data_IF_718059793574
#
_entry.id   IF_718059793574
#
_cell.length_a   1.000
_cell.length_b   1.000
_cell.length_c   1.000
_cell.angle_alpha   90.00
_cell.angle_beta   90.00
_cell.angle_gamma   90.00
#
_symmetry.space_group_name_H-M   'P 1'
#
loop_
_entity.id
_entity.type
_entity.pdbx_description
1 polymer ?
#
# COMPACT_ATOMS: atom_id res chain seq x y z
N UNK A 1 9.42 13.11 -2.33
CA UNK A 1 9.63 12.51 -1.48
C UNK A 1 8.24 11.33 -0.99
N UNK A 2 8.37 10.43 -0.89
CA UNK A 2 6.67 9.70 -0.36
C UNK A 2 6.50 9.84 0.87
N UNK A 3 5.29 10.22 1.98
CA UNK A 3 5.40 9.25 2.71
C UNK A 3 3.82 8.33 2.57
N UNK A 4 4.49 7.30 2.91
CA UNK A 4 2.61 6.45 2.98
C UNK A 4 2.17 6.34 4.25
N UNK A 5 0.85 6.26 3.58
CA UNK A 5 0.26 6.33 5.37
C UNK A 5 -1.11 4.73 4.89
N UNK A 6 -1.14 3.25 5.21
CA UNK A 6 -2.11 2.55 5.39
C UNK A 6 -2.66 2.82 7.01
N UNK A 7 -4.46 2.45 6.22
CA UNK A 7 -5.17 2.53 7.64
C UNK A 7 -6.19 1.48 7.29
N UNK A 8 -6.65 0.86 8.37
CA UNK A 8 -7.23 -0.14 8.20
C UNK A 8 -9.33 0.39 8.02
N UNK A 9 -9.85 0.35 7.19
CA UNK A 9 -11.61 0.84 6.73
C UNK A 9 -12.05 0.34 7.86
N UNK A 10 -12.41 -0.26 8.74
CA UNK A 10 -13.16 0.05 9.57
C UNK A 10 -12.04 -0.44 10.89
N UNK A 11 -11.03 -0.29 11.06
CA UNK A 11 -9.93 -0.18 11.91
C UNK A 11 -9.59 0.75 12.85
N UNK A 12 -8.73 0.81 14.09
CA UNK A 12 -7.68 1.35 14.29
C UNK A 12 -6.64 1.52 14.05
N UNK A 13 -6.57 0.24 13.17
CA UNK A 13 -4.65 0.08 12.86
C UNK A 13 -4.06 1.44 12.05
N UNK A 14 -3.11 2.26 12.57
CA UNK A 14 -2.59 2.70 10.83
C UNK A 14 -1.31 2.60 10.97
N UNK A 15 -0.75 2.35 9.67
CA UNK A 15 1.41 2.26 9.72
C UNK A 15 1.22 3.43 8.81
N UNK A 16 2.22 4.38 9.15
CA UNK A 16 2.95 5.37 8.39
C UNK A 16 4.48 4.87 8.03
N UNK A 17 4.88 4.99 7.04
CA UNK A 17 6.48 4.54 6.17
C UNK A 17 6.80 6.19 5.79
N UNK A 18 7.79 7.09 5.65
CA UNK A 18 8.78 7.93 4.76
C UNK A 18 9.55 7.03 3.84
N UNK A 19 8.91 7.26 2.57
CA UNK A 19 10.35 6.82 2.04
C UNK A 19 10.76 7.38 1.29
N UNK A 20 12.23 7.08 1.06
CA UNK A 20 12.95 8.20 0.27
C UNK A 20 12.73 7.70 -1.07
N UNK A 21 11.64 7.92 -2.03
CA UNK A 21 11.75 8.05 -3.45
C UNK A 21 10.92 8.77 -3.62
N UNK A 22 10.46 8.83 -5.31
CA UNK A 22 9.57 9.70 -5.63
C UNK A 22 8.67 8.89 -6.33
N UNK A 23 8.89 7.74 -6.54
CA UNK A 23 8.17 6.32 -6.88
C UNK A 23 6.94 5.92 -6.23
N UNK A 24 5.58 5.83 -6.48
CA UNK A 24 4.34 5.54 -5.24
C UNK A 24 4.59 4.07 -4.85
N UNK A 25 4.86 3.46 -5.87
CA UNK A 25 5.15 2.06 -6.06
C UNK A 25 5.76 1.26 -5.41
N UNK A 26 7.03 2.04 -5.26
CA UNK A 26 8.32 1.65 -4.33
C UNK A 26 8.04 2.33 -2.79
N UNK A 27 7.48 2.95 -2.69
CA UNK A 27 7.44 3.69 -1.47
C UNK A 27 6.16 2.73 -0.90
N UNK A 28 5.17 2.21 -1.52
CA UNK A 28 4.37 1.43 -0.98
C UNK A 28 4.99 0.37 -0.75
N UNK A 29 5.83 -0.64 -1.73
CA UNK A 29 6.33 -1.65 -1.54
C UNK A 29 7.43 -1.59 -0.13
N UNK A 30 8.15 -0.51 0.05
CA UNK A 30 9.11 -0.14 1.45
C UNK A 30 8.39 -0.25 2.28
N UNK A 31 7.04 0.40 2.47
CA UNK A 31 6.09 0.07 3.39
C UNK A 31 5.57 -1.19 3.72
N UNK A 32 4.98 -1.91 3.09
CA UNK A 32 4.36 -3.06 3.33
C UNK A 32 6.11 -3.73 3.61
N UNK A 33 7.18 -4.33 3.48
CA UNK A 33 8.49 -4.63 4.08
C UNK A 33 8.23 -4.21 5.11
N UNK A 34 8.29 -3.15 5.41
CA UNK A 34 8.74 -2.46 6.48
C UNK A 34 7.45 -2.88 8.01
N UNK A 35 6.38 -3.29 7.42
CA UNK A 35 5.01 -2.88 8.46
C UNK A 35 4.72 -4.61 8.27
N UNK A 36 4.82 -5.13 7.02
CA UNK A 36 4.20 -6.40 7.00
C UNK A 36 4.79 -7.83 6.49
N UNK A 37 6.34 -7.84 6.98
CA UNK A 37 7.29 -8.27 6.58
C UNK A 37 7.39 -9.68 5.91
N UNK A 38 5.99 -10.59 6.27
CA UNK A 38 5.46 -11.81 5.73
C UNK A 38 5.32 -12.03 4.60
N UNK A 39 5.77 -11.33 3.32
CA UNK A 39 5.57 -11.17 1.70
C UNK A 39 4.02 -10.62 1.75
N UNK A 40 3.51 -9.86 2.52
CA UNK A 40 1.91 -9.14 2.30
C UNK A 40 2.19 -8.23 1.07
N UNK A 41 0.77 -8.56 0.49
CA UNK A 41 0.94 -7.68 -1.04
C UNK A 41 -0.35 -6.66 -0.67
N UNK A 42 -0.20 -5.01 -1.09
CA UNK A 42 -1.30 -4.73 -1.12
C UNK A 42 -1.75 -4.47 -2.42
N UNK A 43 -3.22 -4.99 -2.71
CA UNK A 43 -3.54 -5.11 -4.14
C UNK A 43 -5.13 -4.27 -4.13
N UNK A 44 -4.76 -2.93 -4.88
CA UNK A 44 -6.20 -2.10 -4.81
C UNK A 44 -7.04 -2.63 -5.19
N UNK A 45 -8.47 -2.00 -5.28
CA UNK A 45 -9.57 -2.33 -5.22
C UNK A 45 -10.32 -2.24 -6.59
N UNK A 46 -9.64 -0.91 -7.52
CA UNK A 46 -9.11 -0.61 -8.48
C UNK A 46 -8.30 -0.90 -9.30
N UNK A 47 -8.02 -2.18 -9.90
CA UNK A 47 -6.71 -2.41 -10.64
C UNK A 47 -6.27 -1.64 -12.17
N UNK A 48 -7.52 -1.45 -12.56
CA UNK A 48 -6.97 -0.81 -13.78
C UNK A 48 -6.59 1.09 -13.83
N UNK A 49 -7.58 1.57 -12.89
CA UNK A 49 -6.96 3.15 -12.28
C UNK A 49 -5.83 3.05 -11.03
N UNK A 50 -5.34 2.39 -10.46
CA UNK A 50 -4.21 2.15 -9.83
C UNK A 50 -3.03 2.99 -10.50
N UNK A 51 -2.83 2.67 -11.59
CA UNK A 51 -1.22 3.15 -12.22
C UNK A 51 -1.32 4.70 -12.42
N UNK A 52 -2.94 4.85 -12.39
CA UNK A 52 -3.15 6.33 -12.97
C UNK A 52 -2.97 7.60 -11.45
N UNK A 53 -3.51 6.67 -10.62
CA UNK A 53 -3.48 7.20 -9.00
C UNK A 53 -1.88 7.46 -8.69
N UNK A 54 -1.13 6.32 -9.24
CA UNK A 54 0.09 6.32 -8.95
C UNK A 54 0.81 7.23 -9.57
N UNK A 55 0.72 7.56 -10.34
CA UNK A 55 1.61 8.84 -11.64
C UNK A 55 1.04 9.92 -11.03
N UNK A 56 -0.29 10.21 -10.72
CA UNK A 56 -0.83 11.67 -10.01
C UNK A 56 -0.07 11.53 -8.96
N UNK A 57 0.42 11.52 -7.96
CA UNK A 57 2.01 11.72 -6.72
C UNK A 57 2.55 12.46 -7.26
N UNK A 58 3.13 12.27 -8.38
CA UNK A 58 4.37 13.41 -9.00
C UNK A 58 3.52 14.68 -9.34
N UNK A 59 2.73 15.07 -9.06
CA UNK A 59 2.05 16.09 -9.38
C UNK A 59 0.99 16.65 -8.58
N UNK A 60 0.38 15.88 -7.76
CA UNK A 60 -0.80 16.62 -6.60
C UNK A 60 -0.12 16.07 -5.20
N UNK A 61 -0.34 16.61 -3.62
CA UNK A 61 0.48 16.33 -3.00
C UNK A 61 0.11 15.27 -2.31
N UNK A 62 -1.48 14.75 -2.59
CA UNK A 62 -1.86 13.46 -1.49
C UNK A 62 -2.71 13.07 -2.77
N UNK A 63 -2.49 11.59 -2.78
CA UNK A 63 -3.62 10.11 -3.44
C UNK A 63 -3.56 9.40 -2.28
N UNK A 64 -5.22 8.79 -2.51
CA UNK A 64 -5.64 7.72 -1.77
C UNK A 64 -6.03 6.96 -2.52
N UNK A 65 -5.55 5.66 -2.23
CA UNK A 65 -6.31 4.45 -3.31
C UNK A 65 -6.47 3.35 -1.93
N UNK A 66 -8.09 2.64 -2.06
CA UNK A 66 -8.34 1.41 -1.66
C UNK A 66 -7.76 0.36 -2.20
N UNK A 67 -7.94 -0.63 -1.30
CA UNK A 67 -6.89 -1.94 -1.75
C UNK A 67 -7.31 -2.79 -0.20
N UNK A 68 -6.84 -3.96 -0.69
CA UNK A 68 -6.81 -4.77 0.38
C UNK A 68 -5.34 -5.29 0.76
N UNK A 69 -5.30 -5.86 2.27
CA UNK A 69 -3.50 -6.48 2.52
C UNK A 69 -4.09 -8.31 2.17
N UNK A 70 -3.06 -8.51 1.32
CA UNK A 70 -3.09 -10.38 1.04
C UNK A 70 -1.91 -10.54 1.70
N UNK A 71 -2.39 -11.34 3.06
CA UNK A 71 -1.41 -12.56 3.72
C UNK A 71 -1.18 -13.57 3.12
N UNK A 72 0.21 -14.26 3.25
CA UNK A 72 0.43 -15.92 3.08
C UNK A 72 -0.48 -16.67 4.22
N UNK A 73 -0.86 -17.67 3.37
CA UNK A 73 -1.27 -18.54 4.34
C UNK A 73 -0.57 -20.11 3.98
N UNK A 74 0.02 -20.79 4.48
CA UNK A 74 0.16 -22.09 4.59
C UNK A 74 -0.83 -23.02 4.78
N UNK A 75 -1.14 -23.77 3.33
CA UNK A 75 -2.44 -24.81 3.01
C UNK A 75 -2.05 -26.32 2.64
N UNK A 76 -1.62 -27.01 3.24
CA UNK A 76 -1.34 -28.71 2.84
C UNK A 76 0.22 -28.52 2.20
N UNK A 77 0.76 -28.04 2.88
CA UNK A 77 2.65 -27.76 2.24
C UNK A 77 2.32 -26.41 1.19
N UNK A 78 1.60 -26.22 0.83
CA UNK A 78 1.84 -24.61 -0.53
C UNK A 78 1.55 -23.37 0.34
N UNK A 79 2.02 -22.90 -0.17
CA UNK A 79 2.50 -20.63 0.34
C UNK A 79 1.04 -20.27 -0.74
N UNK A 80 -0.18 -20.04 -0.19
CA UNK A 80 -1.13 -19.05 -0.99
C UNK A 80 -1.01 -17.46 -0.09
N UNK A 81 -1.52 -16.73 -0.75
CA UNK A 81 -1.72 -15.43 -0.52
C UNK A 81 -3.56 -15.15 -0.47
N UNK A 82 -3.99 -14.71 0.26
CA UNK A 82 -5.17 -14.92 0.53
C UNK A 82 -6.02 -13.12 1.03
N UNK A 83 -6.81 -13.01 0.15
CA UNK A 83 -7.31 -11.61 0.29
C UNK A 83 -7.34 -11.43 2.20
N UNK A 84 -7.20 -10.00 2.37
CA UNK A 84 -6.74 -10.16 4.06
C UNK A 84 -7.55 -8.58 4.27
N UNK A 85 -7.37 -7.58 5.04
CA UNK A 85 -7.57 -6.50 5.54
C UNK A 85 -7.97 -5.30 4.34
N UNK A 86 -9.11 -4.97 4.23
CA UNK A 86 -9.37 -3.67 3.38
C UNK A 86 -8.61 -2.44 4.26
N UNK A 87 -7.73 -1.82 3.38
CA UNK A 87 -7.15 -0.51 3.60
C UNK A 87 -7.28 0.46 3.03
N UNK A 88 -7.04 1.57 3.20
CA UNK A 88 -6.65 2.56 2.60
C UNK A 88 -5.68 3.13 2.74
N UNK A 89 -4.60 3.82 1.44
CA UNK A 89 -3.05 3.76 1.26
C UNK A 89 -3.50 5.51 0.86
N UNK A 90 -2.56 5.91 1.51
CA UNK A 90 -2.68 7.29 1.58
C UNK A 90 -1.27 8.24 1.41
N UNK A 91 -0.73 8.41 -0.03
CA UNK A 91 0.85 8.67 -0.54
C UNK A 91 0.23 10.01 -0.64
N UNK A 92 1.50 10.98 0.59
CA UNK A 92 1.79 12.07 0.68
C UNK A 92 3.29 12.50 -0.45
N UNK A 93 3.42 13.37 -1.36
CA UNK A 93 4.56 13.81 -1.73
C UNK A 93 5.16 14.82 -1.24
N UNK A 94 5.83 15.09 -0.16
CA UNK A 94 6.67 15.94 0.45
C UNK A 94 7.67 17.31 -0.69
N UNK A 95 7.56 16.49 -2.01
CA UNK A 95 8.35 17.65 -2.39
C UNK A 95 7.57 18.53 -3.69
N UNK A 96 6.00 18.18 -3.73
CA UNK A 96 5.77 19.49 -4.29
C UNK A 96 4.54 20.53 -3.03
#
# INVERSE_FOLDING_TARGET
MITVTISETNGKRKWSHRARTKDAMTAIIRTMNKHFPLSHNFIPDDVDNAPILFAAVAITPDVTVTGHIWKPMWQKGIRWNVKGSAVTVTLHNSSL
#
